data_IF_619183253235
#
_entry.id   IF_619183253235
#
_cell.length_a   1.000
_cell.length_b   1.000
_cell.length_c   1.000
_cell.angle_alpha   90.00
_cell.angle_beta   90.00
_cell.angle_gamma   90.00
#
_symmetry.space_group_name_H-M   'P 1'
#
loop_
_entity.id
_entity.type
_entity.pdbx_description
1 polymer ?
#
# COMPACT_ATOMS: atom_id res chain seq x y z
N UNK A 1 2.98 -10.23 9.86
CA UNK A 1 2.82 -8.36 10.59
C UNK A 1 1.63 -8.37 9.22
N UNK A 2 0.40 -8.28 9.80
CA UNK A 2 -0.69 -7.33 8.86
C UNK A 2 -0.85 -6.20 9.59
N UNK A 3 0.14 -5.14 8.45
CA UNK A 3 -0.04 -3.58 8.40
C UNK A 3 -1.09 -3.15 8.38
N UNK A 4 -1.60 -3.59 7.55
CA UNK A 4 -3.33 -2.64 6.81
C UNK A 4 -4.08 -2.68 8.17
N UNK A 5 -4.82 -3.27 9.09
CA UNK A 5 -5.36 -2.95 10.24
C UNK A 5 -4.73 -2.25 10.93
N UNK A 6 -3.92 -1.64 11.42
CA UNK A 6 -2.91 -0.62 11.99
C UNK A 6 -3.17 0.35 11.19
N UNK A 7 -2.88 0.40 9.63
CA UNK A 7 -3.08 1.82 8.86
C UNK A 7 -3.94 2.55 8.69
N UNK A 8 -5.14 1.58 8.78
CA UNK A 8 -6.74 1.95 8.62
C UNK A 8 -6.84 2.49 9.79
N UNK A 9 -6.42 1.77 11.23
CA UNK A 9 -6.78 2.61 12.48
C UNK A 9 -6.52 3.94 12.85
N UNK A 10 -5.14 4.09 12.05
CA UNK A 10 -4.50 5.44 12.60
C UNK A 10 -5.10 6.41 11.04
N UNK A 11 -5.23 6.22 9.68
CA UNK A 11 -6.23 6.62 9.14
C UNK A 11 -7.28 7.63 9.20
N UNK A 12 -7.46 8.64 8.82
CA UNK A 12 -8.67 9.56 8.90
C UNK A 12 -9.37 9.04 8.12
N UNK A 13 -10.84 9.04 7.98
CA UNK A 13 -12.12 9.34 6.95
C UNK A 13 -11.21 9.75 5.84
N UNK A 14 -11.15 9.25 4.67
CA UNK A 14 -11.15 10.00 3.30
C UNK A 14 -9.37 9.90 3.14
N UNK A 15 -8.91 9.71 4.47
CA UNK A 15 -7.36 9.86 3.96
C UNK A 15 -6.60 8.13 3.36
N UNK A 16 -5.49 8.77 2.59
CA UNK A 16 -4.87 7.59 1.75
C UNK A 16 -3.58 6.95 2.64
N UNK A 17 -3.82 5.54 2.02
CA UNK A 17 -3.01 4.74 2.16
C UNK A 17 -1.94 4.35 1.32
N UNK A 18 -0.72 4.55 1.29
CA UNK A 18 0.09 4.28 -0.05
C UNK A 18 1.38 3.47 0.35
N UNK A 19 1.13 1.86 -0.15
CA UNK A 19 2.32 1.35 -0.44
C UNK A 19 3.03 1.14 -1.83
N UNK A 20 4.36 1.35 -1.53
CA UNK A 20 4.99 1.06 -2.11
C UNK A 20 6.54 -0.16 -1.95
N UNK A 21 6.24 -1.06 -3.35
CA UNK A 21 6.43 -2.35 -3.11
C UNK A 21 6.72 -3.19 -4.37
N UNK A 22 7.90 -4.19 -4.54
CA UNK A 22 7.90 -4.73 -5.48
C UNK A 22 7.57 -6.40 -5.75
N UNK A 23 7.35 -7.25 -6.69
CA UNK A 23 6.91 -9.00 -6.11
C UNK A 23 7.59 -9.82 -5.51
N UNK A 24 8.86 -9.28 -5.06
CA UNK A 24 9.51 -10.17 -4.18
C UNK A 24 9.07 -9.63 -2.77
N UNK A 25 8.57 -8.53 -2.66
CA UNK A 25 7.86 -8.39 -0.93
C UNK A 25 6.74 -8.99 -0.91
N UNK A 26 6.82 -9.62 0.27
CA UNK A 26 5.48 -10.75 0.87
C UNK A 26 4.29 -9.49 1.10
N UNK A 27 3.79 -8.53 1.90
CA UNK A 27 3.30 -7.79 2.18
C UNK A 27 3.03 -7.32 0.55
N UNK A 28 3.43 -7.35 -0.43
CA UNK A 28 2.83 -6.60 -1.42
C UNK A 28 2.05 -7.66 -2.71
N UNK A 29 3.18 -9.09 -2.54
CA UNK A 29 2.13 -9.89 -2.86
C UNK A 29 0.92 -10.88 -2.30
N UNK A 30 1.02 -10.18 -0.84
CA UNK A 30 -0.20 -11.14 -0.26
C UNK A 30 -1.30 -9.81 0.22
N UNK A 31 -1.71 -9.60 -1.08
CA UNK A 31 -2.88 -8.14 -1.25
C UNK A 31 -4.49 -8.86 -0.97
N UNK A 32 -4.80 -8.39 -0.02
CA UNK A 32 -6.45 -8.58 0.33
C UNK A 32 -7.05 -8.88 -0.37
N UNK A 33 -8.66 -9.27 -0.58
CA UNK A 33 -9.04 -9.66 -1.63
C UNK A 33 -9.67 -8.33 -1.23
N UNK A 34 -10.78 -7.86 -2.60
CA UNK A 34 -11.70 -6.96 -2.69
C UNK A 34 -12.89 -6.93 -0.81
N UNK A 35 -13.51 -8.26 -0.76
CA UNK A 35 -14.23 -8.57 0.38
C UNK A 35 -13.26 -8.18 1.84
N UNK A 36 -11.92 -8.41 1.81
CA UNK A 36 -11.55 -8.19 2.99
C UNK A 36 -11.38 -6.94 2.84
N UNK A 37 -11.16 -6.15 2.18
CA UNK A 37 -10.92 -4.43 2.30
C UNK A 37 -12.20 -3.75 2.43
N UNK A 38 -13.39 -3.99 2.00
CA UNK A 38 -14.72 -3.42 1.81
C UNK A 38 -15.41 -3.84 3.47
N UNK A 39 -14.55 -4.91 4.62
CA UNK A 39 -14.78 -4.94 5.78
C UNK A 39 -13.72 -4.07 6.45
N UNK A 40 -12.77 -4.01 5.89
CA UNK A 40 -11.72 -2.98 6.80
C UNK A 40 -12.20 -1.50 6.08
N UNK A 41 -13.32 -1.15 5.72
CA UNK A 41 -13.77 0.28 4.94
C UNK A 41 -12.24 0.92 4.12
N UNK A 42 -11.81 -0.73 3.71
CA UNK A 42 -10.45 0.32 2.42
C UNK A 42 -11.05 0.33 1.00
N UNK A 43 -11.03 0.79 -0.05
CA UNK A 43 -11.20 0.69 -1.57
C UNK A 43 -9.92 1.04 -2.48
N UNK A 44 -9.76 0.10 -3.65
CA UNK A 44 -8.31 0.66 -4.09
C UNK A 44 -8.61 1.93 -5.09
N UNK A 45 -7.58 3.01 -4.81
CA UNK A 45 -7.96 3.71 -5.63
C UNK A 45 -7.04 3.77 -6.60
N UNK A 46 -5.69 3.27 -6.43
CA UNK A 46 -4.12 3.06 -7.67
C UNK A 46 -3.96 1.20 -7.60
N UNK A 47 -3.58 0.65 -7.95
CA UNK A 47 -2.62 0.12 -8.69
C UNK A 47 -1.98 0.07 -9.81
N UNK A 48 -0.70 -0.19 -9.91
CA UNK A 48 0.17 0.22 -10.55
C UNK A 48 1.43 0.38 -10.66
N UNK A 49 2.14 1.02 -11.62
CA UNK A 49 4.09 1.30 -11.72
C UNK A 49 3.92 2.26 -10.46
N UNK A 50 5.04 2.41 -10.21
CA UNK A 50 5.68 3.27 -9.08
C UNK A 50 4.91 4.96 -9.70
N UNK A 51 4.31 5.43 -8.68
CA UNK A 51 3.74 6.75 -8.31
C UNK A 51 4.51 8.12 -9.32
N UNK A 52 4.76 9.05 -9.39
CA UNK A 52 5.89 9.65 -9.97
C UNK A 52 6.42 10.29 -8.52
N UNK A 53 5.39 10.55 -7.38
CA UNK A 53 6.10 11.33 -6.30
C UNK A 53 7.25 10.80 -5.47
N UNK A 54 7.27 9.12 -5.58
CA UNK A 54 8.03 8.01 -5.27
C UNK A 54 9.10 8.00 -5.80
N UNK A 55 9.31 8.11 -7.52
CA UNK A 55 10.73 8.14 -8.06
C UNK A 55 11.67 8.38 -8.02
N UNK A 56 11.98 9.20 -7.12
CA UNK A 56 12.70 10.21 -6.68
C UNK A 56 13.53 9.48 -5.33
N UNK A 57 12.84 8.38 -4.51
CA UNK A 57 13.03 7.87 -3.13
C UNK A 57 14.08 6.52 -3.55
N UNK A 58 14.49 6.26 -2.40
CA UNK A 58 16.23 5.14 -2.59
C UNK A 58 15.20 4.10 -1.77
N UNK A 59 14.91 2.97 -2.25
CA UNK A 59 14.24 1.73 -1.57
C UNK A 59 15.31 0.81 -1.00
N UNK A 60 15.48 0.35 -0.42
CA UNK A 60 16.35 -0.27 0.18
C UNK A 60 15.24 -1.60 0.93
N UNK A 61 16.52 -3.17 0.81
CA UNK A 61 15.89 -3.96 1.52
C UNK A 61 15.97 -3.61 3.19
N UNK A 62 15.09 -4.31 4.55
CA UNK A 62 16.13 -4.58 5.85
C UNK A 62 17.67 -4.81 5.85
N UNK A 63 18.26 -5.14 4.90
CA UNK A 63 19.59 -5.64 5.23
C UNK A 63 19.98 -4.01 4.01
N UNK A 64 19.74 -3.03 3.94
CA UNK A 64 20.24 -1.93 3.31
C UNK A 64 20.69 -2.29 1.73
N UNK A 65 20.36 -3.49 1.17
CA UNK A 65 20.37 -3.79 -0.50
C UNK A 65 19.90 -2.90 -1.29
N UNK A 66 20.16 -2.04 -2.37
CA UNK A 66 19.40 -1.36 -2.92
C UNK A 66 17.80 -2.03 -3.70
N UNK A 67 17.35 -1.50 -3.69
CA UNK A 67 16.13 -2.42 -4.85
C UNK A 67 15.86 -1.22 -6.36
N UNK A 68 16.08 -1.90 -6.77
CA UNK A 68 15.83 -1.06 -8.40
C UNK A 68 14.30 -0.51 -8.55
N UNK A 69 13.90 0.89 -8.81
CA UNK A 69 13.35 1.49 -8.79
C UNK A 69 12.13 1.28 -9.75
N UNK A 70 12.40 0.87 -10.58
CA UNK A 70 11.72 0.07 -11.64
C UNK A 70 11.03 -1.09 -11.39
N UNK A 71 11.62 -1.59 -10.89
CA UNK A 71 10.92 -3.07 -10.42
C UNK A 71 9.44 -2.66 -9.16
N UNK A 72 9.46 -1.30 -8.37
CA UNK A 72 8.85 -0.71 -7.96
C UNK A 72 7.27 -0.65 -8.41
N UNK A 73 6.18 -0.55 -7.85
CA UNK A 73 4.83 -0.23 -7.66
C UNK A 73 3.88 -0.01 -6.79
N UNK A 74 2.91 0.88 -6.83
CA UNK A 74 2.67 1.41 -5.87
C UNK A 74 0.77 1.13 -5.90
N UNK A 75 0.57 1.09 -4.67
CA UNK A 75 -0.68 0.46 -4.38
C UNK A 75 -1.73 1.82 -3.33
N UNK A 76 -2.43 2.51 -3.99
CA UNK A 76 -3.07 3.50 -3.03
C UNK A 76 -4.78 2.82 -2.59
N UNK A 77 -4.62 3.01 -0.92
CA UNK A 77 -6.06 2.69 -0.45
C UNK A 77 -6.76 3.99 0.16
N UNK A 78 -7.71 4.33 -0.16
CA UNK A 78 -8.84 5.43 0.60
C UNK A 78 -9.08 4.52 1.93
N UNK A 79 -9.41 5.11 2.83
CA UNK A 79 -10.13 4.73 3.77
C UNK A 79 -11.47 5.51 3.39
N UNK A 80 -12.58 4.72 3.43
CA UNK A 80 -14.12 5.27 3.57
C UNK A 80 -14.49 5.15 4.86
N UNK A 81 -15.32 6.23 4.13
CA UNK A 81 -16.46 6.96 6.06
C UNK A 81 -16.83 5.58 6.14
N UNK A 82 -16.89 5.38 7.46
CA UNK A 82 -17.46 3.91 7.89
C UNK A 82 -19.46 4.12 7.28
N UNK A 83 -19.92 3.64 5.96
CA UNK A 83 -21.21 3.83 6.38
C UNK A 83 -22.12 3.45 6.96
N UNK A 84 -22.67 4.17 8.05
CA UNK A 84 -23.53 3.78 9.28
C UNK A 84 -24.61 3.48 8.91
#
# INVERSE_FOLDING_TARGET
>A
MDYLPEAVRITREGGEIVINGNAPNKYFSNMPTSTELDAMGLTIKYQGPLLPEYRGMSFKTTQGIPIDVNTMQSIVFVKNGVKQ
#
